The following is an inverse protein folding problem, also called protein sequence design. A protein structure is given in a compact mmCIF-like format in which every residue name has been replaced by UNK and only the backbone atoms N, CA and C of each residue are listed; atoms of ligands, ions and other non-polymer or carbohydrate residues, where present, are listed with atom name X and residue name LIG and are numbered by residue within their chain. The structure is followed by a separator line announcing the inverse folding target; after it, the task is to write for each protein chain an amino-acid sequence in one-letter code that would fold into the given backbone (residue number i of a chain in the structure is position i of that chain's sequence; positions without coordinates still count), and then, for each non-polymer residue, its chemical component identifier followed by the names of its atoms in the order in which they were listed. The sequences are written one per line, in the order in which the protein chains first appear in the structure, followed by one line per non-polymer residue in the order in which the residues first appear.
data_IF_715936919249
#
_entry.id   IF_715936919249
#
_cell.length_a   1.000
_cell.length_b   1.000
_cell.length_c   1.000
_cell.angle_alpha   90.00
_cell.angle_beta   90.00
_cell.angle_gamma   90.00
#
_symmetry.space_group_name_H-M   'P 1'
#
loop_
_entity.id
_entity.type
_entity.pdbx_description
1 polymer ?
#
# COMPACT_ATOMS: atom_id res chain seq x y z
N UNK A 1 -10.35 -20.48 14.78
CA UNK A 1 -9.60 -18.48 15.13
C UNK A 1 -9.18 -18.59 13.22
N UNK A 2 -9.35 -17.20 12.90
CA UNK A 2 -8.63 -16.93 11.72
C UNK A 2 -7.01 -16.57 11.51
N UNK A 3 -6.23 -16.59 11.32
CA UNK A 3 -4.91 -16.12 11.52
C UNK A 3 -4.62 -15.11 9.96
N UNK A 4 -4.14 -14.29 9.91
CA UNK A 4 -3.23 -13.40 8.87
C UNK A 4 -2.22 -13.39 9.13
N UNK A 5 -1.44 -14.30 7.89
CA UNK A 5 0.37 -14.20 7.39
C UNK A 5 0.56 -13.48 6.39
N UNK A 6 -0.33 -12.53 6.22
CA UNK A 6 0.26 -11.68 4.72
C UNK A 6 1.02 -11.13 5.58
N UNK A 7 2.39 -10.89 4.07
CA UNK A 7 3.43 -10.10 4.92
C UNK A 7 2.68 -8.67 4.02
N UNK A 8 3.44 -7.96 4.93
CA UNK A 8 5.14 -7.55 5.06
C UNK A 8 4.70 -7.67 6.66
N UNK A 9 3.77 -7.60 7.47
CA UNK A 9 3.87 -7.42 9.08
C UNK A 9 3.50 -8.78 9.33
N UNK A 10 2.11 -9.22 9.04
CA UNK A 10 1.52 -10.57 9.61
C UNK A 10 2.47 -11.73 9.52
N UNK A 11 3.10 -11.95 8.58
CA UNK A 11 4.17 -12.98 8.53
C UNK A 11 4.85 -13.07 9.72
N UNK A 12 5.30 -11.49 10.29
CA UNK A 12 6.54 -11.58 11.47
C UNK A 12 5.77 -12.08 12.64
N UNK A 13 4.69 -11.20 12.56
CA UNK A 13 3.69 -11.27 13.80
C UNK A 13 2.11 -11.74 13.28
N UNK A 14 1.88 -13.07 13.48
CA UNK A 14 0.64 -13.72 13.09
C UNK A 14 -0.58 -12.85 14.05
N UNK A 15 -1.29 -12.02 13.31
CA UNK A 15 -2.53 -11.80 14.30
C UNK A 15 -3.54 -12.84 14.50
N UNK A 16 -3.62 -13.07 15.62
CA UNK A 16 -5.54 -14.09 15.60
C UNK A 16 -6.43 -12.94 15.40
N UNK A 17 -7.36 -13.83 14.55
CA UNK A 17 -9.08 -12.58 14.42
C UNK A 17 -9.90 -13.43 14.75
N UNK A 18 -10.80 -13.03 15.39
CA UNK A 18 -11.97 -13.66 15.78
C UNK A 18 -12.44 -14.29 14.98
N UNK A 19 -13.10 -13.96 13.82
CA UNK A 19 -14.12 -13.89 12.85
C UNK A 19 -13.96 -13.17 11.41
N UNK A 20 -14.50 -13.64 9.97
CA UNK A 20 -13.82 -13.07 8.99
C UNK A 20 -14.24 -11.57 8.47
N UNK A 21 -15.21 -10.88 9.77
CA UNK A 21 -15.17 -9.53 9.99
C UNK A 21 -14.18 -9.02 10.08
N UNK A 22 -13.27 -9.21 11.12
CA UNK A 22 -12.24 -8.59 11.58
C UNK A 22 -11.42 -8.59 10.87
N UNK A 23 -10.88 -10.30 9.96
CA UNK A 23 -9.85 -10.13 8.97
C UNK A 23 -10.16 -9.02 7.86
N UNK A 24 -11.39 -8.48 7.29
CA UNK A 24 -11.66 -7.68 6.19
C UNK A 24 -11.35 -6.01 7.04
N UNK A 25 -11.32 -5.99 8.11
CA UNK A 25 -11.25 -4.39 8.94
C UNK A 25 -9.70 -4.71 9.03
N UNK A 26 -9.04 -5.46 9.72
CA UNK A 26 -7.36 -5.71 9.41
C UNK A 26 -6.84 -5.66 7.79
N UNK A 27 -7.28 -6.60 7.11
CA UNK A 27 -6.90 -6.31 5.93
C UNK A 27 -6.77 -4.52 5.22
N UNK A 28 -7.86 -3.97 5.44
CA UNK A 28 -8.56 -2.66 5.38
C UNK A 28 -7.79 -1.73 5.75
N UNK A 29 -6.97 -1.90 6.56
CA UNK A 29 -6.19 -1.03 7.91
C UNK A 29 -4.76 -1.16 7.56
N UNK A 30 -4.25 -2.67 7.55
CA UNK A 30 -2.85 -3.23 7.82
C UNK A 30 -2.18 -3.41 6.18
N UNK A 31 -3.33 -3.88 5.43
CA UNK A 31 -2.88 -4.50 4.17
C UNK A 31 -3.64 -3.69 2.92
N UNK A 32 -4.38 -3.02 2.89
CA UNK A 32 -5.35 -2.83 1.23
C UNK A 32 -3.91 -1.15 1.25
N UNK A 33 -3.58 -0.51 2.05
CA UNK A 33 -2.72 0.16 1.70
C UNK A 33 -0.94 -0.63 1.58
N UNK A 34 -0.69 -1.42 1.22
CA UNK A 34 0.59 -1.75 0.54
C UNK A 34 1.35 -1.22 -0.68
N UNK A 35 2.45 -1.24 -1.03
CA UNK A 35 3.03 -0.93 -2.24
C UNK A 35 3.58 -2.25 -2.48
N UNK A 36 2.70 -2.74 -3.63
CA UNK A 36 2.88 -4.54 -4.22
C UNK A 36 4.44 -3.99 -5.43
N UNK A 37 4.59 -2.58 -4.97
CA UNK A 37 6.34 -2.84 -6.34
C UNK A 37 6.89 -3.68 -6.06
N UNK A 38 7.86 -4.49 -6.92
CA UNK A 38 8.98 -5.19 -6.97
C UNK A 38 9.83 -4.83 -6.07
N UNK A 39 10.00 -5.22 -4.73
CA UNK A 39 11.63 -4.62 -4.11
C UNK A 39 11.28 -3.61 -2.67
N UNK A 40 10.23 -2.70 -2.97
CA UNK A 40 9.19 -2.07 -2.14
C UNK A 40 8.52 -2.62 -0.92
N UNK A 41 7.23 -3.53 -0.92
CA UNK A 41 7.30 -3.77 0.49
C UNK A 41 6.61 -3.19 1.40
N UNK A 42 6.41 -1.45 0.88
CA UNK A 42 6.04 -0.41 2.39
C UNK A 42 4.93 -0.97 2.63
N UNK A 43 4.19 -0.37 3.97
CA UNK A 43 3.04 -0.68 4.41
C UNK A 43 2.60 1.15 4.77
N UNK A 44 1.55 1.61 4.22
CA UNK A 44 1.24 3.01 4.75
C UNK A 44 -0.04 3.21 5.63
N UNK A 45 -0.15 3.88 6.33
CA UNK A 45 -1.75 4.19 7.14
C UNK A 45 -2.72 4.40 6.65
N UNK A 46 -2.48 5.12 5.71
CA UNK A 46 -3.87 5.73 4.82
C UNK A 46 -3.34 5.78 3.01
N UNK A 47 -4.31 5.76 2.36
CA UNK A 47 -4.36 5.47 1.26
C UNK A 47 -3.19 6.30 0.08
N UNK A 48 -3.82 7.96 0.50
CA UNK A 48 -3.28 8.90 0.45
C UNK A 48 -1.49 8.78 0.24
N UNK A 49 -1.23 8.10 1.38
CA UNK A 49 0.53 7.93 1.84
C UNK A 49 1.21 6.72 0.62
N UNK A 50 0.17 6.01 0.56
CA UNK A 50 0.86 4.74 -0.45
C UNK A 50 0.35 5.28 -2.21
N UNK A 51 -0.50 6.25 -2.15
CA UNK A 51 -0.67 7.04 -3.68
C UNK A 51 0.48 8.09 -4.03
N UNK A 52 0.67 8.84 -2.76
CA UNK A 52 2.49 9.64 -2.80
C UNK A 52 3.74 8.83 -2.88
N UNK A 53 3.80 8.12 -2.15
CA UNK A 53 5.06 7.13 -2.05
C UNK A 53 4.83 6.56 -3.57
N UNK A 54 3.71 6.05 -3.89
CA UNK A 54 3.92 5.07 -5.48
C UNK A 54 4.13 6.59 -6.25
N UNK A 55 3.61 7.62 -6.75
CA UNK A 55 4.07 8.71 -7.50
C UNK A 55 5.76 9.19 -7.61
N UNK A 56 5.85 9.41 -6.11
CA UNK A 56 7.13 9.88 -6.12
C UNK A 56 8.43 8.91 -5.87
N UNK A 57 8.14 7.90 -5.17
CA UNK A 57 9.22 6.50 -5.74
C UNK A 57 9.12 5.45 -6.62
N UNK A 58 8.06 5.24 -7.30
CA UNK A 58 7.76 4.43 -8.45
C UNK A 58 7.65 4.91 -9.53
N UNK A 59 7.03 6.34 -10.07
CA UNK A 59 6.47 6.42 -10.74
C UNK A 59 7.81 7.89 -11.37
N UNK A 60 8.77 7.29 -12.04
CA UNK A 60 9.91 8.24 -12.61
C UNK A 60 9.23 9.01 -13.93
N UNK A 61 7.77 8.57 -13.87
CA UNK A 61 6.99 9.40 -15.41
C UNK A 61 6.05 10.56 -14.39
N UNK A 62 6.41 10.68 -13.39
CA UNK A 62 5.16 12.12 -13.27
C UNK A 62 6.26 13.04 -12.66
N UNK A 63 7.36 12.68 -12.67
CA UNK A 63 8.21 13.80 -13.29
C UNK A 63 8.55 14.15 -14.18
N UNK A 64 8.18 13.40 -15.40
CA UNK A 64 8.18 13.48 -16.68
C UNK A 64 7.22 14.00 -16.86
N UNK A 65 6.02 14.23 -16.59
CA UNK A 65 4.81 14.91 -17.02
C UNK A 65 4.86 16.35 -16.50
N UNK A 66 5.36 16.60 -15.09
CA UNK A 66 5.24 18.03 -14.91
C UNK A 66 6.74 18.44 -15.67
N UNK A 67 7.69 17.90 -15.89
CA UNK A 67 8.90 18.73 -17.07
C UNK A 67 8.85 19.21 -18.59
N UNK A 68 7.48 18.41 -18.74
CA UNK A 68 6.76 18.84 -20.38
C UNK A 68 5.83 19.40 -19.82
N UNK A 69 6.16 20.53 -20.27
CA UNK A 69 5.11 21.91 -20.10
C UNK A 69 3.81 21.67 -21.16
N UNK A 70 2.89 20.54 -21.67
CA UNK A 70 2.08 21.03 -22.73
C UNK A 70 0.92 21.94 -21.78
N UNK A 71 1.10 22.85 -22.80
CA UNK A 71 -0.13 23.88 -22.31
C UNK A 71 -1.36 23.49 -23.07
N UNK A 72 -2.31 22.95 -22.55
CA UNK A 72 -3.97 22.81 -23.17
C UNK A 72 -4.25 23.85 -23.90
N UNK A 73 -4.21 23.79 -24.72
CA UNK A 73 -4.99 25.04 -25.85
C UNK A 73 -6.37 25.30 -25.34
#
# INVERSE_FOLDING_TARGET
PILCTLPPTCIHRPTPLANTKELETHYATCHAHVCEQRGCGCVFPEARLLELHFTECHDPLAAVRKDRGEKIV
#
